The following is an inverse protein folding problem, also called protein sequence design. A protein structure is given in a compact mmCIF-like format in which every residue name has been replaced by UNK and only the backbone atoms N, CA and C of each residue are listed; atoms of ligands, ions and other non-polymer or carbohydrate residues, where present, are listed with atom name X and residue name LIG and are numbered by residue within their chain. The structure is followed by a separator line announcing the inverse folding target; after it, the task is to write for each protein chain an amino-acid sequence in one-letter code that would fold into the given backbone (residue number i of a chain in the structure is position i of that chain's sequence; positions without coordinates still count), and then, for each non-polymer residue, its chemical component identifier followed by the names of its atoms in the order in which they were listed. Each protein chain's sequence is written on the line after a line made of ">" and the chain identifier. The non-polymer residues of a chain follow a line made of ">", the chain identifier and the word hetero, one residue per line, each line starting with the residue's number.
data_IF_783594682642
#
_entry.id   IF_783594682642
#
_cell.length_a   1.000
_cell.length_b   1.000
_cell.length_c   1.000
_cell.angle_alpha   90.00
_cell.angle_beta   90.00
_cell.angle_gamma   90.00
#
_symmetry.space_group_name_H-M   'P 1'
#
loop_
_entity.id
_entity.type
_entity.pdbx_description
1 polymer ?
#
# COMPACT_ATOMS: atom_id res chain seq x y z
N UNK A 1 20.39 4.03 -2.10
CA UNK A 1 19.98 2.99 -1.33
C UNK A 1 18.92 2.10 -1.34
N UNK A 2 19.22 0.70 -2.11
CA UNK A 2 18.08 -0.17 -2.23
C UNK A 2 18.06 -0.72 -1.20
N UNK A 3 16.70 -0.89 -0.53
CA UNK A 3 16.73 -2.34 0.49
C UNK A 3 15.88 -3.34 -0.36
N UNK A 4 16.82 -4.41 -0.57
CA UNK A 4 16.54 -5.72 -1.30
C UNK A 4 15.97 -6.71 0.53
N UNK A 5 14.87 -6.22 0.34
CA UNK A 5 14.02 -7.17 1.41
C UNK A 5 13.53 -8.46 0.20
N UNK A 6 14.19 -9.37 -0.29
CA UNK A 6 13.41 -10.19 -0.77
C UNK A 6 12.08 -11.10 0.72
N UNK A 7 10.77 -11.22 -0.24
CA UNK A 7 9.90 -11.87 0.45
C UNK A 7 9.07 -11.19 1.76
N UNK A 8 9.28 -9.84 1.73
CA UNK A 8 8.73 -8.84 3.58
C UNK A 8 6.93 -9.24 2.81
N UNK A 9 6.58 -9.69 3.07
CA UNK A 9 4.46 -9.89 2.76
C UNK A 9 3.85 -8.67 3.86
N UNK A 10 3.20 -7.89 3.28
CA UNK A 10 2.71 -6.61 4.05
C UNK A 10 1.37 -7.06 4.84
N UNK A 11 1.15 -6.58 5.84
CA UNK A 11 -0.08 -7.17 6.63
C UNK A 11 -0.71 -5.86 7.30
N UNK A 12 -1.61 -6.00 6.70
CA UNK A 12 -2.50 -5.16 7.69
C UNK A 12 -3.36 -5.64 8.94
N UNK A 13 -3.06 -4.67 10.46
CA UNK A 13 -3.90 -5.09 11.67
C UNK A 13 -4.48 -3.57 11.96
N UNK A 14 -5.41 -4.19 12.78
CA UNK A 14 -6.13 -3.04 13.30
C UNK A 14 -6.13 -2.97 14.76
N UNK A 15 -5.99 -1.85 15.16
CA UNK A 15 -6.19 -1.46 16.98
C UNK A 15 -6.52 -0.49 17.05
N UNK A 16 -8.18 -1.08 17.84
CA UNK A 16 -9.10 -0.19 18.00
C UNK A 16 -8.69 1.09 18.88
N UNK A 17 -8.04 0.99 20.11
CA UNK A 17 -7.80 1.77 21.08
C UNK A 17 -6.73 3.11 20.95
N UNK A 18 -6.02 2.84 19.80
CA UNK A 18 -5.30 3.81 19.44
C UNK A 18 -5.42 5.32 18.28
N UNK A 19 -4.92 6.37 18.79
CA UNK A 19 -5.30 7.62 17.51
C UNK A 19 -5.20 6.96 16.09
N UNK A 20 -3.85 6.40 16.19
CA UNK A 20 -3.95 5.33 14.44
C UNK A 20 -4.25 4.16 14.67
N UNK A 21 -5.28 3.84 14.71
CA UNK A 21 -6.15 2.33 14.88
C UNK A 21 -5.47 1.42 13.20
N UNK A 22 -5.49 1.94 12.27
CA UNK A 22 -4.62 0.95 11.30
C UNK A 22 -3.06 0.87 10.93
N UNK A 23 -2.72 -0.31 10.71
CA UNK A 23 -1.20 -0.79 11.01
C UNK A 23 -0.76 -1.24 9.98
N UNK A 24 0.21 -0.98 8.88
CA UNK A 24 0.62 -2.02 7.80
C UNK A 24 2.42 -2.61 8.11
N UNK A 25 1.99 -3.23 8.04
CA UNK A 25 3.49 -3.99 9.03
C UNK A 25 4.31 -4.52 7.43
N UNK A 26 5.43 -4.19 7.35
CA UNK A 26 6.84 -5.08 6.10
C UNK A 26 7.35 -4.90 7.11
N UNK A 27 7.83 -6.47 7.22
CA UNK A 27 9.12 -6.71 8.19
C UNK A 27 9.22 -6.00 8.96
N UNK A 28 10.34 -5.64 9.64
CA UNK A 28 10.46 -4.59 11.16
C UNK A 28 9.90 -3.16 10.49
N UNK A 29 9.44 -2.38 9.84
CA UNK A 29 8.57 -1.29 9.46
C UNK A 29 7.31 -1.33 9.88
N UNK A 30 6.81 -0.26 10.74
CA UNK A 30 5.46 -0.30 10.77
C UNK A 30 4.93 1.00 10.29
N UNK A 31 3.58 0.98 9.31
CA UNK A 31 2.94 2.38 9.47
C UNK A 31 1.70 2.69 10.23
N UNK A 32 1.47 3.82 10.79
CA UNK A 32 0.22 3.51 11.22
C UNK A 32 -0.25 4.86 10.49
N UNK A 33 -1.85 4.62 10.61
CA UNK A 33 -2.62 5.79 10.03
C UNK A 33 -3.80 6.26 10.74
N UNK A 34 -4.36 6.72 10.55
CA UNK A 34 -5.96 7.55 10.66
C UNK A 34 -7.06 6.44 10.11
N UNK A 35 -8.05 6.45 10.30
CA UNK A 35 -9.19 5.61 9.02
C UNK A 35 -8.60 6.78 8.01
N UNK A 36 -8.85 7.88 7.87
CA UNK A 36 -8.84 8.84 7.01
C UNK A 36 -7.53 8.72 6.13
N UNK A 37 -6.80 8.13 6.89
CA UNK A 37 -5.09 8.26 6.10
C UNK A 37 -5.38 6.50 5.33
N UNK A 38 -5.68 5.86 6.16
CA UNK A 38 -5.54 4.65 5.37
C UNK A 38 -6.41 4.22 4.20
N UNK A 39 -7.65 5.24 4.43
CA UNK A 39 -9.06 4.98 3.53
C UNK A 39 -8.12 5.88 1.78
N UNK A 40 -7.37 6.98 2.09
CA UNK A 40 -6.11 7.67 1.15
C UNK A 40 -5.67 7.21 0.47
N UNK A 41 -4.98 6.16 1.12
CA UNK A 41 -3.75 5.37 0.71
C UNK A 41 -4.30 4.24 -0.23
N UNK A 42 -5.67 3.52 -0.12
CA UNK A 42 -5.91 2.55 -0.40
C UNK A 42 -6.60 2.95 -1.86
N UNK A 43 -7.33 4.34 -1.72
CA UNK A 43 -7.19 4.94 -2.81
C UNK A 43 -6.15 5.34 -3.98
N UNK A 44 -5.19 6.09 -3.50
CA UNK A 44 -3.95 6.00 -4.58
C UNK A 44 -3.39 4.53 -4.66
N UNK A 45 -3.59 3.79 -4.35
CA UNK A 45 -3.32 2.17 -4.73
C UNK A 45 -4.31 1.46 -5.95
N UNK A 46 -5.41 1.88 -6.08
CA UNK A 46 -6.39 1.44 -6.53
C UNK A 46 -6.23 2.30 -8.01
N UNK A 47 -6.14 3.16 -8.02
CA UNK A 47 -5.60 4.74 -8.92
C UNK A 47 -3.99 4.23 -9.44
N UNK A 48 -3.46 3.49 -8.63
CA UNK A 48 -2.13 3.36 -9.03
C UNK A 48 -2.14 1.63 -10.04
N UNK A 49 -2.72 1.27 -9.71
CA UNK A 49 -3.36 -0.22 -10.56
C UNK A 49 -3.87 -0.03 -11.80
N UNK A 50 -4.37 0.71 -11.57
CA UNK A 50 -5.57 1.15 -12.75
C UNK A 50 -4.74 1.69 -14.18
N UNK A 51 -3.81 3.05 -13.75
CA UNK A 51 -2.78 3.64 -14.55
C UNK A 51 -1.66 2.73 -15.47
N UNK A 52 -1.31 1.45 -13.95
CA UNK A 52 -0.55 0.28 -14.87
C UNK A 52 -1.15 -0.31 -15.63
N UNK A 53 -2.78 -0.69 -16.03
CA UNK A 53 -3.49 -1.52 -16.38
C UNK A 53 -3.31 -0.87 -17.78
N UNK A 54 -3.75 0.45 -18.21
CA UNK A 54 -3.69 1.49 -19.22
C UNK A 54 -2.35 1.43 -19.95
N UNK A 55 -1.39 1.19 -19.19
CA UNK A 55 0.09 1.69 -19.83
C UNK A 55 0.24 0.21 -20.41
N UNK A 56 0.01 -0.91 -19.47
CA UNK A 56 0.10 -2.12 -20.02
C UNK A 56 -0.88 -2.36 -21.85
N UNK A 57 -2.29 -2.37 -21.47
CA UNK A 57 -2.42 -2.44 -22.72
C UNK A 57 -2.17 -1.19 -24.25
N UNK A 58 -1.83 0.06 -23.72
CA UNK A 58 -1.17 0.87 -24.83
C UNK A 58 0.21 -0.13 -25.53
N UNK A 59 1.15 -0.35 -24.59
CA UNK A 59 2.18 -1.19 -25.16
C UNK A 59 1.85 -2.55 -25.84
N UNK A 60 0.36 -2.90 -25.50
CA UNK A 60 0.36 -4.13 -26.87
C UNK A 60 -0.53 -3.89 -27.78
N UNK A 61 -0.01 -2.57 -28.19
CA UNK A 61 -0.92 -2.27 -30.21
C UNK A 61 0.29 -1.81 -30.75
N UNK A 62 1.73 -1.76 -30.05
CA UNK A 62 2.62 -1.08 -30.84
C UNK A 62 3.09 -2.09 -31.43
#
# INVERSE_FOLDING_TARGET
>A
MRIAARDLKPTVVVAPDTERPIRLRTGAITFQFTEAEAIGLATQLADAVDQNRINQQGAQHE
#
